data_IF_369106226914
#
_entry.id   IF_369106226914
#
_cell.length_a   1.000
_cell.length_b   1.000
_cell.length_c   1.000
_cell.angle_alpha   90.00
_cell.angle_beta   90.00
_cell.angle_gamma   90.00
#
_symmetry.space_group_name_H-M   'P 1'
#
loop_
_entity.id
_entity.type
_entity.pdbx_description
1 polymer ?
#
# COMPACT_ATOMS: atom_id res chain seq x y z
N UNK A 1 -11.26 -9.78 20.97
CA UNK A 1 -10.49 -10.68 19.96
C UNK A 1 -9.12 -10.37 19.63
N UNK A 2 -8.21 -10.29 20.20
CA UNK A 2 -7.01 -9.94 19.46
C UNK A 2 -6.47 -10.09 18.14
N UNK A 3 -6.95 -10.90 17.66
CA UNK A 3 -6.76 -11.24 15.89
C UNK A 3 -7.25 -10.03 15.04
N UNK A 4 -8.16 -8.95 15.52
CA UNK A 4 -8.35 -7.85 15.45
C UNK A 4 -7.19 -6.79 14.92
N UNK A 5 -6.40 -6.87 16.18
CA UNK A 5 -5.21 -5.73 16.13
C UNK A 5 -4.70 -5.50 15.17
N UNK A 6 -4.73 -4.41 14.42
CA UNK A 6 -4.28 -4.07 13.46
C UNK A 6 -4.76 -4.63 12.18
N UNK A 7 -5.57 -5.44 11.99
CA UNK A 7 -5.90 -6.22 10.85
C UNK A 7 -7.12 -5.57 10.02
N UNK A 8 -7.47 -4.86 9.43
CA UNK A 8 -8.79 -4.56 9.00
C UNK A 8 -9.21 -5.52 7.28
N UNK A 9 -10.07 -5.66 7.60
CA UNK A 9 -10.83 -6.38 6.50
C UNK A 9 -11.80 -5.21 5.41
N UNK A 10 -11.89 -5.12 4.13
CA UNK A 10 -12.69 -4.02 3.78
C UNK A 10 -13.57 -4.59 2.15
N UNK A 11 -14.58 -4.83 2.34
CA UNK A 11 -14.66 -4.84 0.63
C UNK A 11 -14.04 -3.88 -0.54
N UNK A 12 -14.07 -4.67 -1.50
CA UNK A 12 -13.37 -3.79 -2.51
C UNK A 12 -14.50 -2.23 -2.71
N UNK A 13 -16.09 -2.38 -2.67
CA UNK A 13 -16.62 -1.56 -3.01
C UNK A 13 -16.79 -0.14 -1.71
N UNK A 14 -16.17 -1.02 -0.80
CA UNK A 14 -16.05 0.21 0.30
C UNK A 14 -14.78 0.88 0.36
N UNK A 15 -13.48 -0.21 -0.25
CA UNK A 15 -12.48 0.67 -0.45
C UNK A 15 -12.95 1.68 -1.37
N UNK A 16 -13.11 1.79 -2.28
CA UNK A 16 -13.23 2.52 -3.56
C UNK A 16 -13.99 4.09 -3.23
N UNK A 17 -14.97 3.61 -1.90
CA UNK A 17 -15.91 4.49 -1.61
C UNK A 17 -14.90 5.69 -1.01
N UNK A 18 -13.61 4.70 -0.06
CA UNK A 18 -13.22 5.19 1.10
C UNK A 18 -12.04 5.57 1.29
N UNK A 19 -11.22 4.83 -0.14
CA UNK A 19 -10.35 5.54 -0.10
C UNK A 19 -8.93 5.96 0.31
N UNK A 20 -9.31 7.65 0.59
CA UNK A 20 -8.19 8.22 1.21
C UNK A 20 -8.62 7.97 2.47
N UNK A 21 -9.67 8.13 2.55
CA UNK A 21 -9.84 8.04 4.06
C UNK A 21 -8.98 6.68 4.77
N UNK A 22 -9.03 5.86 4.09
CA UNK A 22 -8.19 4.66 4.58
C UNK A 22 -6.50 4.74 4.49
N UNK A 23 -6.08 5.93 3.83
CA UNK A 23 -4.89 6.15 3.03
C UNK A 23 -4.13 7.06 4.41
N UNK A 24 -5.55 7.93 4.64
CA UNK A 24 -4.77 8.94 6.01
C UNK A 24 -4.93 8.84 6.90
N UNK A 25 -5.92 8.10 7.33
CA UNK A 25 -6.27 7.52 8.90
C UNK A 25 -5.51 6.24 9.31
N UNK A 26 -5.20 5.55 8.47
CA UNK A 26 -4.69 4.14 8.95
C UNK A 26 -2.53 4.08 8.51
N UNK A 27 -2.22 5.72 9.34
CA UNK A 27 -0.87 5.23 9.04
C UNK A 27 0.01 3.93 9.17
N UNK A 28 0.57 3.11 8.17
CA UNK A 28 1.87 2.23 9.36
C UNK A 28 0.72 0.69 9.40
N UNK A 29 -0.50 0.71 8.95
CA UNK A 29 -1.50 -0.27 9.04
C UNK A 29 -1.17 -1.24 7.51
N UNK A 30 -2.05 -2.32 7.97
CA UNK A 30 -1.64 -2.93 6.65
C UNK A 30 -3.83 -3.65 6.63
N UNK A 31 -4.50 -3.37 5.18
CA UNK A 31 -5.66 -3.57 4.88
C UNK A 31 -5.71 -3.87 4.13
N UNK A 32 -6.63 -5.75 4.86
CA UNK A 32 -6.68 -6.10 3.42
C UNK A 32 -8.17 -6.21 2.63
N UNK A 33 -8.32 -6.71 1.35
CA UNK A 33 -8.76 -6.46 0.70
C UNK A 33 -9.82 -7.82 -0.03
N UNK A 34 -11.49 -7.37 0.57
CA UNK A 34 -11.76 -8.97 -0.29
C UNK A 34 -13.08 -8.65 -1.46
N UNK A 35 -13.18 -9.46 -1.79
CA UNK A 35 -14.57 -9.42 -2.79
C UNK A 35 -15.16 -10.54 -2.83
N UNK A 36 -16.32 -10.97 -2.52
CA UNK A 36 -17.28 -12.07 -2.33
C UNK A 36 -16.64 -12.91 -1.29
N UNK A 37 -16.21 -12.21 -0.32
CA UNK A 37 -15.66 -12.78 1.05
C UNK A 37 -14.64 -13.40 0.55
N UNK A 38 -13.48 -13.39 -0.41
CA UNK A 38 -12.25 -13.87 -0.47
C UNK A 38 -11.20 -12.76 -0.54
N UNK A 39 -10.15 -12.97 -0.23
CA UNK A 39 -9.02 -12.46 -0.14
C UNK A 39 -8.57 -11.82 -1.69
N UNK A 40 -8.29 -10.76 -1.46
CA UNK A 40 -7.63 -10.69 -3.22
C UNK A 40 -6.66 -9.83 -3.15
N UNK A 41 -6.78 -8.74 -2.15
CA UNK A 41 -5.44 -8.02 -2.32
C UNK A 41 -5.05 -7.36 -0.41
N UNK A 42 -3.86 -6.94 -0.56
CA UNK A 42 -3.34 -6.52 1.16
C UNK A 42 -3.14 -5.04 0.16
N UNK A 43 -3.03 -3.81 1.33
CA UNK A 43 -2.70 -2.07 0.80
C UNK A 43 -1.89 -2.38 2.00
N UNK A 44 -0.48 -1.88 2.29
CA UNK A 44 0.40 -1.51 3.30
C UNK A 44 0.31 0.63 3.65
N UNK A 45 -0.21 1.02 4.21
CA UNK A 45 -0.10 2.25 4.24
C UNK A 45 1.41 3.05 4.93
N UNK A 46 1.87 3.50 4.74
CA UNK A 46 2.82 3.98 4.86
C UNK A 46 2.85 5.20 5.93
N UNK A 47 4.30 5.11 6.90
CA UNK A 47 4.05 6.17 7.73
C UNK A 47 4.99 6.85 7.23
N UNK A 48 5.25 8.63 7.66
CA UNK A 48 5.91 9.42 6.75
C UNK A 48 7.48 8.57 6.55
N UNK A 49 8.31 8.20 7.42
CA UNK A 49 9.55 7.08 7.97
C UNK A 49 9.30 6.24 6.89
N UNK A 50 8.35 5.47 6.44
CA UNK A 50 8.48 4.51 5.85
C UNK A 50 8.49 5.02 4.33
N UNK A 51 7.13 5.85 4.36
CA UNK A 51 7.07 6.52 2.63
C UNK A 51 8.62 6.67 2.28
N UNK A 52 9.75 7.93 2.65
CA UNK A 52 10.46 8.48 2.18
C UNK A 52 11.41 7.10 1.77
N UNK A 53 11.43 6.37 2.98
CA UNK A 53 12.86 5.25 2.54
C UNK A 53 11.99 4.72 1.41
N UNK A 54 10.67 4.42 0.77
CA UNK A 54 9.99 3.55 0.01
C UNK A 54 10.58 4.91 -1.64
N UNK A 55 10.45 5.98 -1.31
CA UNK A 55 10.38 6.75 -2.33
C UNK A 55 11.92 6.74 -3.32
N UNK A 56 12.77 6.84 -2.39
CA UNK A 56 14.10 7.22 -2.45
C UNK A 56 14.62 5.71 -2.97
N UNK A 57 13.96 4.49 -2.77
CA UNK A 57 14.53 3.10 -3.13
C UNK A 57 14.13 2.91 -4.83
N UNK A 58 12.46 3.54 -4.57
CA UNK A 58 11.86 3.80 -6.00
C UNK A 58 12.52 4.75 -6.85
N UNK A 59 12.89 6.02 -6.70
CA UNK A 59 13.84 6.56 -7.33
C UNK A 59 15.07 6.45 -7.88
N UNK A 60 15.54 5.64 -6.90
CA UNK A 60 17.13 4.61 -7.18
C UNK A 60 16.95 3.69 -8.47
N UNK A 61 15.69 2.93 -8.60
CA UNK A 61 14.85 2.22 -9.64
C UNK A 61 15.03 3.14 -10.66
N UNK A 62 14.26 3.30 -11.14
CA UNK A 62 14.16 4.18 -12.01
C UNK A 62 14.98 4.74 -12.58
N UNK A 63 16.31 5.17 -12.11
CA UNK A 63 17.46 6.02 -12.50
C UNK A 63 18.23 4.77 -13.04
N UNK A 64 18.67 3.68 -12.02
CA UNK A 64 19.02 2.47 -12.93
C UNK A 64 18.02 2.05 -14.60
N UNK A 65 16.79 2.00 -14.50
CA UNK A 65 16.40 1.73 -15.60
C UNK A 65 16.68 2.83 -16.80
N UNK A 66 16.74 3.43 -16.56
CA UNK A 66 17.20 4.48 -17.53
C UNK A 66 18.23 4.67 -18.14
N UNK A 67 19.49 4.24 -17.18
CA UNK A 67 20.69 4.04 -17.81
C UNK A 67 20.95 2.98 -18.18
N UNK A 68 20.52 1.81 -17.73
CA UNK A 68 20.37 0.63 -18.80
C UNK A 68 19.95 0.98 -20.14
N UNK A 69 18.68 1.78 -20.38
CA UNK A 69 18.05 1.96 -21.63
C UNK A 69 19.23 2.63 -22.39
N UNK A 70 19.82 3.88 -21.78
CA UNK A 70 20.71 4.60 -22.62
C UNK A 70 21.86 3.69 -23.11
N UNK A 71 21.81 2.77 -22.57
CA UNK A 71 23.38 1.71 -23.43
C UNK A 71 23.15 1.30 -24.68
N UNK A 72 22.19 1.00 -24.53
CA UNK A 72 21.95 0.77 -26.19
C UNK A 72 22.02 1.45 -27.16
#
# INVERSE_FOLDING_TARGET
MGYDDGIRKIDTNELRVNLTKYLTENLGDTIFITRYNRLVAEIRVYTEETRRKTELRIAKKMIEAAEKEKKK
#
